data_IF_490621263109
#
_entry.id   IF_490621263109
#
_cell.length_a   1.000
_cell.length_b   1.000
_cell.length_c   1.000
_cell.angle_alpha   90.00
_cell.angle_beta   90.00
_cell.angle_gamma   90.00
#
_symmetry.space_group_name_H-M   'P 1'
#
loop_
_entity.id
_entity.type
_entity.pdbx_description
1 polymer ?
#
# COMPACT_ATOMS: atom_id res chain seq x y z
N UNK A 1 -2.42 -8.91 26.27
CA UNK A 1 -2.68 -8.10 26.26
C UNK A 1 -0.90 -7.59 24.82
N UNK A 2 -1.28 -8.18 23.79
CA UNK A 2 -0.47 -8.01 23.14
C UNK A 2 0.28 -7.29 22.17
N UNK A 3 1.28 -6.31 22.83
CA UNK A 3 2.27 -4.99 22.68
C UNK A 3 2.88 -5.98 21.14
N UNK A 4 2.26 -5.20 19.73
CA UNK A 4 3.23 -5.80 18.64
C UNK A 4 3.94 -4.56 18.39
N UNK A 5 5.39 -4.36 18.58
CA UNK A 5 6.29 -3.80 17.65
C UNK A 5 6.22 -4.05 16.14
N UNK A 6 5.57 -3.51 15.52
CA UNK A 6 5.89 -3.18 13.73
C UNK A 6 7.32 -3.17 13.39
N UNK A 7 8.24 -4.04 13.36
CA UNK A 7 9.88 -3.85 12.91
C UNK A 7 9.12 -4.34 11.31
N UNK A 8 9.52 -2.73 10.48
CA UNK A 8 9.29 -2.84 8.98
C UNK A 8 9.81 -3.61 8.68
N UNK A 9 9.87 -5.63 7.92
CA UNK A 9 11.08 -6.28 7.39
C UNK A 9 9.77 -6.12 5.57
N UNK A 10 9.50 -5.52 4.94
CA UNK A 10 9.32 -5.39 3.77
C UNK A 10 9.77 -4.18 2.73
N UNK A 11 10.61 -3.76 3.27
CA UNK A 11 11.00 -2.49 2.19
C UNK A 11 12.68 -3.08 1.85
N UNK A 12 12.09 -3.83 0.63
CA UNK A 12 14.20 -4.21 0.26
C UNK A 12 14.86 -2.96 0.13
N UNK A 13 15.75 -2.51 0.41
CA UNK A 13 16.73 -1.72 0.41
C UNK A 13 18.05 -2.15 -0.89
N UNK A 14 17.86 -0.98 -1.78
CA UNK A 14 18.75 -1.26 -2.23
C UNK A 14 19.45 0.11 -2.34
N UNK A 15 20.30 0.17 -1.95
CA UNK A 15 21.30 1.53 -1.86
C UNK A 15 22.62 0.53 -2.12
N UNK A 16 23.50 1.29 -3.05
CA UNK A 16 24.83 0.67 -3.48
C UNK A 16 24.83 -0.80 -4.54
N UNK A 17 24.54 -0.47 -5.72
CA UNK A 17 24.69 -1.19 -6.50
C UNK A 17 25.17 -0.37 -8.09
N UNK A 18 26.02 -0.75 -8.65
CA UNK A 18 26.56 0.28 -9.75
C UNK A 18 25.83 0.31 -11.19
N UNK A 19 26.21 0.97 -11.93
CA UNK A 19 25.62 1.55 -13.09
C UNK A 19 25.23 0.69 -14.24
N UNK A 20 25.78 -0.43 -14.11
CA UNK A 20 25.32 -1.83 -15.26
C UNK A 20 24.70 -2.72 -14.77
N UNK A 21 24.17 -2.84 -13.46
CA UNK A 21 23.15 -3.90 -13.09
C UNK A 21 21.98 -3.00 -13.33
N UNK A 22 21.58 -1.65 -13.34
CA UNK A 22 20.87 -0.67 -13.71
C UNK A 22 19.74 -1.21 -14.82
N UNK A 23 21.00 -1.41 -15.97
CA UNK A 23 20.37 -1.66 -17.21
C UNK A 23 19.50 -2.77 -17.59
N UNK A 24 20.20 -3.77 -17.03
CA UNK A 24 19.76 -5.34 -16.67
C UNK A 24 18.64 -5.99 -16.12
N UNK A 25 18.25 -5.52 -15.09
CA UNK A 25 16.98 -5.18 -13.82
C UNK A 25 16.14 -4.70 -14.90
N UNK A 26 15.81 -3.65 -15.68
CA UNK A 26 14.83 -2.51 -16.22
C UNK A 26 14.40 -3.78 -17.29
N UNK A 27 14.78 -4.76 -18.15
CA UNK A 27 14.83 -5.26 -19.06
C UNK A 27 13.60 -6.07 -18.45
N UNK A 28 13.99 -6.77 -17.21
CA UNK A 28 13.16 -8.42 -16.64
C UNK A 28 11.93 -6.88 -15.77
N UNK A 29 11.68 -6.46 -14.98
CA UNK A 29 10.78 -5.71 -14.70
C UNK A 29 10.15 -5.09 -15.50
N UNK A 30 10.57 -4.70 -17.02
CA UNK A 30 9.52 -4.24 -17.89
C UNK A 30 8.81 -5.29 -18.39
N UNK A 31 9.22 -6.65 -18.82
CA UNK A 31 8.57 -7.66 -19.09
C UNK A 31 7.45 -7.96 -17.83
N UNK A 32 8.28 -8.03 -17.07
CA UNK A 32 6.96 -8.16 -15.05
C UNK A 32 5.88 -7.30 -15.44
N UNK A 33 5.94 -5.69 -15.82
CA UNK A 33 5.34 -5.15 -15.98
C UNK A 33 4.32 -5.59 -16.73
N UNK A 34 4.61 -5.66 -18.18
CA UNK A 34 3.57 -5.68 -19.05
C UNK A 34 3.04 -7.20 -19.00
N UNK A 35 3.52 -7.93 -18.27
CA UNK A 35 2.92 -9.44 -18.35
C UNK A 35 1.73 -8.67 -16.81
N UNK A 36 2.27 -7.79 -16.17
CA UNK A 36 0.82 -7.28 -15.40
C UNK A 36 1.34 -7.82 -13.45
N UNK A 37 2.38 -8.66 -13.56
CA UNK A 37 2.94 -9.27 -12.60
C UNK A 37 3.45 -8.76 -11.37
N UNK A 38 4.28 -6.90 -11.97
CA UNK A 38 4.46 -6.34 -11.57
C UNK A 38 4.13 -4.81 -11.64
N UNK A 39 3.58 -3.80 -10.74
CA UNK A 39 2.80 -3.04 -10.97
C UNK A 39 3.93 -2.08 -10.41
N UNK A 40 4.30 -0.60 -11.28
CA UNK A 40 4.98 0.52 -10.94
C UNK A 40 4.01 1.48 -10.35
N UNK A 41 4.10 2.15 -9.35
CA UNK A 41 3.59 3.09 -8.68
C UNK A 41 4.49 4.05 -8.23
N UNK A 42 4.06 5.91 -8.59
CA UNK A 42 4.53 7.02 -8.32
C UNK A 42 3.36 7.66 -7.11
N UNK A 43 4.06 8.10 -6.28
CA UNK A 43 3.75 8.78 -5.49
C UNK A 43 2.54 10.13 -6.15
N UNK A 44 1.19 10.21 -5.37
CA UNK A 44 0.34 11.54 -5.88
C UNK A 44 1.09 12.61 -6.45
N UNK A 45 1.32 13.34 -7.40
CA UNK A 45 1.61 14.78 -7.42
C UNK A 45 3.35 14.27 -8.04
N UNK A 46 3.93 13.26 -8.20
CA UNK A 46 5.26 12.95 -8.44
C UNK A 46 5.29 12.35 -9.68
N UNK A 47 3.82 12.01 -10.20
CA UNK A 47 4.09 11.73 -11.97
C UNK A 47 4.95 11.00 -12.76
N UNK A 48 6.15 10.44 -12.86
CA UNK A 48 7.37 10.32 -13.97
C UNK A 48 8.42 11.25 -13.49
N UNK A 49 8.50 12.38 -12.35
CA UNK A 49 9.55 12.74 -11.69
C UNK A 49 9.83 12.15 -9.87
N UNK A 50 8.91 11.55 -9.54
CA UNK A 50 9.58 11.16 -8.41
C UNK A 50 10.38 9.45 -8.30
N UNK A 51 10.55 8.65 -7.05
CA UNK A 51 11.45 7.20 -7.12
C UNK A 51 10.02 6.47 -7.25
N UNK A 52 9.99 5.71 -8.39
CA UNK A 52 8.59 4.67 -8.14
C UNK A 52 9.02 3.45 -7.11
N UNK A 53 7.54 3.01 -6.50
CA UNK A 53 7.52 1.86 -6.02
C UNK A 53 7.37 0.45 -6.66
N UNK A 54 7.61 -0.59 -6.84
CA UNK A 54 7.65 -1.71 -7.87
C UNK A 54 6.72 -2.76 -6.86
N UNK A 55 5.63 -2.86 -6.80
CA UNK A 55 5.12 -3.87 -6.30
C UNK A 55 4.33 -5.55 -7.05
N UNK A 56 4.49 -6.51 -6.48
CA UNK A 56 3.88 -7.66 -6.94
C UNK A 56 2.19 -7.62 -7.16
N UNK A 57 1.40 -7.16 -8.27
CA UNK A 57 0.27 -6.87 -8.15
C UNK A 57 -0.78 -8.20 -7.87
N UNK A 58 -0.09 -8.97 -8.46
CA UNK A 58 -1.53 -10.29 -8.45
C UNK A 58 -1.35 -10.97 -6.61
N UNK A 59 -2.57 -10.37 -6.29
CA UNK A 59 -2.26 -10.98 -4.82
C UNK A 59 -2.12 -12.51 -4.22
N UNK A 60 -2.65 -13.50 -5.32
CA UNK A 60 -2.20 -15.24 -5.23
C UNK A 60 -0.76 -15.05 -5.43
N UNK A 61 -0.21 -14.62 -6.43
CA UNK A 61 1.35 -14.29 -6.16
C UNK A 61 1.92 -14.31 -4.92
N UNK A 62 1.40 -12.94 -4.33
CA UNK A 62 1.82 -12.11 -3.21
C UNK A 62 1.67 -13.75 -1.67
N UNK A 63 0.49 -14.34 -1.83
CA UNK A 63 0.38 -14.75 -0.71
C UNK A 63 0.52 -16.20 -1.13
N UNK A 64 1.58 -16.84 -2.26
CA UNK A 64 2.06 -17.83 -2.69
C UNK A 64 3.67 -17.97 -1.86
N UNK A 65 4.16 -16.73 -2.28
CA UNK A 65 5.32 -16.18 -1.98
C UNK A 65 5.87 -15.97 -0.61
N UNK A 66 4.81 -15.50 -0.22
CA UNK A 66 4.98 -15.25 1.48
C UNK A 66 4.33 -16.40 2.06
N UNK A 67 3.39 -16.96 1.96
CA UNK A 67 2.58 -18.28 2.52
C UNK A 67 2.96 -19.57 2.31
N UNK A 68 3.18 -19.54 1.44
CA UNK A 68 3.10 -20.96 0.32
C UNK A 68 4.60 -21.74 0.38
N UNK A 69 5.12 -20.87 -0.47
CA UNK A 69 6.80 -21.10 -1.06
C UNK A 69 7.62 -21.69 0.12
N UNK A 70 7.70 -20.54 1.47
CA UNK A 70 8.73 -21.03 2.78
C UNK A 70 8.35 -22.26 3.27
N UNK A 71 6.95 -23.12 2.50
CA UNK A 71 6.45 -24.00 3.72
C UNK A 71 5.87 -25.26 2.78
N UNK A 72 6.31 -24.59 0.91
CA UNK A 72 6.22 -25.83 0.38
C UNK A 72 6.15 -27.47 0.46
N UNK A 73 7.01 -28.04 1.18
CA UNK A 73 7.33 -29.75 1.31
C UNK A 73 6.07 -29.44 2.28
N UNK A 74 5.49 -28.74 3.04
CA UNK A 74 4.50 -29.37 4.21
C UNK A 74 2.81 -29.21 3.67
N UNK A 75 3.11 -28.53 2.20
CA UNK A 75 2.21 -28.41 1.55
C UNK A 75 1.90 -29.88 1.09
N UNK A 76 2.88 -30.57 0.48
CA UNK A 76 3.10 -31.72 -0.42
C UNK A 76 2.71 -32.54 0.27
N UNK A 77 3.26 -32.25 1.96
CA UNK A 77 2.84 -33.65 2.89
C UNK A 77 1.45 -33.70 3.50
N UNK A 78 0.54 -33.12 3.18
CA UNK A 78 -1.05 -32.85 3.61
C UNK A 78 -0.74 -32.24 5.08
N UNK A 79 0.57 -31.13 5.28
CA UNK A 79 1.06 -31.31 6.59
C UNK A 79 1.01 -29.38 6.80
N UNK A 80 0.33 -28.94 5.77
CA UNK A 80 -0.21 -27.47 5.37
C UNK A 80 -0.88 -26.48 6.62
N UNK A 81 -1.91 -27.20 7.10
CA UNK A 81 -2.86 -27.47 8.13
C UNK A 81 -1.87 -26.60 9.74
N UNK A 82 -0.51 -27.33 9.91
CA UNK A 82 0.32 -27.95 11.20
C UNK A 82 0.95 -26.61 11.03
N UNK A 83 1.09 -26.02 9.19
CA UNK A 83 1.78 -25.04 9.28
C UNK A 83 1.55 -23.53 9.17
N UNK A 84 -0.15 -23.57 8.94
CA UNK A 84 -0.95 -22.61 8.83
C UNK A 84 -1.07 -21.80 10.71
N UNK A 85 -1.77 -23.05 11.21
CA UNK A 85 -1.55 -22.64 12.71
C UNK A 85 -0.46 -22.20 13.48
N UNK A 86 0.52 -22.89 12.87
CA UNK A 86 1.90 -22.17 13.96
C UNK A 86 2.61 -20.82 13.14
N UNK A 87 2.54 -21.12 12.02
CA UNK A 87 3.44 -19.74 11.64
C UNK A 87 2.57 -18.90 10.63
N UNK A 88 1.22 -18.74 10.13
CA UNK A 88 0.22 -18.32 9.12
C UNK A 88 -0.58 -17.85 9.24
N UNK A 89 -1.28 -17.88 10.48
CA UNK A 89 -2.78 -17.70 10.67
C UNK A 89 -2.71 -16.07 11.32
N UNK A 90 -1.62 -15.98 12.77
CA UNK A 90 -1.17 -14.78 12.86
C UNK A 90 -0.94 -13.48 11.77
N UNK A 91 -0.55 -14.11 10.72
CA UNK A 91 -0.37 -12.60 10.08
C UNK A 91 -0.87 -12.69 8.89
N UNK A 92 -1.84 -13.51 8.73
CA UNK A 92 -3.26 -13.05 7.58
C UNK A 92 -3.59 -11.40 8.40
N UNK A 93 -4.44 -11.29 9.27
CA UNK A 93 -4.95 -9.83 9.38
C UNK A 93 -3.97 -8.59 8.35
N UNK A 94 -2.40 -8.73 9.02
CA UNK A 94 -1.66 -7.75 8.11
C UNK A 94 -1.36 -7.65 6.95
N UNK A 95 -1.12 -8.96 6.05
CA UNK A 95 -1.92 -9.06 5.26
C UNK A 95 -2.76 -8.87 4.47
N UNK A 96 -4.14 -9.29 4.94
CA UNK A 96 -5.70 -8.89 4.46
C UNK A 96 -5.60 -7.01 4.46
N UNK A 97 -4.36 -6.22 5.25
CA UNK A 97 -4.75 -5.12 5.64
C UNK A 97 -4.23 -4.21 3.94
N UNK A 98 -3.61 -4.76 3.22
CA UNK A 98 -2.97 -4.34 2.19
C UNK A 98 -3.84 -4.61 1.02
N UNK A 99 -4.90 -5.89 1.27
CA UNK A 99 -5.95 -6.28 0.12
C UNK A 99 -6.63 -5.03 0.34
N UNK A 100 -7.18 -5.30 1.87
CA UNK A 100 -8.10 -3.90 2.19
C UNK A 100 -8.56 -2.31 1.56
N UNK A 101 -6.50 -1.68 1.80
CA UNK A 101 -6.30 -0.96 1.07
C UNK A 101 -6.76 -0.44 -0.72
N UNK A 102 -6.87 -1.52 -0.96
CA UNK A 102 -6.78 -1.78 -2.83
C UNK A 102 -8.27 -1.76 -2.71
N UNK A 103 -9.17 -3.14 -2.02
CA UNK A 103 -10.55 -2.78 -2.16
C UNK A 103 -10.91 -1.27 -2.19
N UNK A 104 -10.62 -0.71 -1.07
CA UNK A 104 -11.09 0.91 -0.73
C UNK A 104 -10.66 1.38 -2.00
N UNK A 105 -9.39 1.81 -2.58
CA UNK A 105 -8.94 2.48 -3.62
C UNK A 105 -10.08 2.12 -5.02
N UNK A 106 -10.46 0.91 -5.07
CA UNK A 106 -11.12 0.14 -6.09
C UNK A 106 -12.78 0.95 -5.95
N UNK A 107 -13.08 0.73 -4.90
CA UNK A 107 -14.51 1.11 -4.18
C UNK A 107 -14.42 2.92 -3.98
N UNK A 108 -13.69 3.74 -4.13
CA UNK A 108 -13.47 4.96 -4.48
C UNK A 108 -13.43 5.34 -6.27
N UNK A 109 -13.24 4.22 -6.77
CA UNK A 109 -13.41 4.14 -8.23
C UNK A 109 -14.64 4.06 -8.75
N UNK A 110 -15.59 3.51 -7.93
CA UNK A 110 -16.78 3.15 -8.46
C UNK A 110 -17.54 4.52 -9.43
N UNK A 111 -18.35 4.37 -10.06
CA UNK A 111 -19.26 5.61 -10.59
C UNK A 111 -20.17 6.39 -9.56
N UNK A 112 -20.99 4.95 -9.05
CA UNK A 112 -21.82 6.12 -7.68
C UNK A 112 -21.37 6.48 -6.26
N UNK A 113 -19.91 6.09 -5.97
CA UNK A 113 -19.16 6.91 -5.18
C UNK A 113 -18.23 8.13 -5.95
N UNK A 114 -18.22 8.43 -7.39
CA UNK A 114 -17.38 9.23 -7.68
C UNK A 114 -18.41 10.28 -7.66
N UNK A 115 -19.84 10.04 -7.93
CA UNK A 115 -20.89 10.97 -8.09
C UNK A 115 -21.32 11.77 -7.47
N UNK A 116 -21.40 11.38 -6.22
CA UNK A 116 -21.00 12.07 -4.84
C UNK A 116 -19.97 12.82 -4.27
N UNK A 117 -19.08 12.69 -5.24
CA UNK A 117 -17.83 13.48 -4.79
C UNK A 117 -18.08 15.22 -5.01
N UNK A 118 -17.87 16.10 -4.37
CA UNK A 118 -17.55 17.44 -4.80
C UNK A 118 -16.24 17.95 -5.81
N UNK A 119 -15.48 17.47 -6.03
CA UNK A 119 -13.82 17.38 -6.67
C UNK A 119 -14.02 16.70 -8.30
N UNK A 120 -13.40 17.28 -9.07
CA UNK A 120 -13.14 16.98 -9.77
C UNK A 120 -11.89 16.35 -10.04
N UNK A 121 -11.48 14.77 -9.81
CA UNK A 121 -10.33 14.24 -9.40
C UNK A 121 -9.89 14.17 -10.41
N UNK A 122 -8.17 14.64 -10.83
CA UNK A 122 -7.38 14.72 -12.06
C UNK A 122 -6.22 13.83 -11.69
N UNK A 123 -6.09 13.24 -10.15
CA UNK A 123 -4.88 12.35 -10.38
C UNK A 123 -5.51 12.33 -8.95
N UNK A 124 -5.34 10.58 -8.38
CA UNK A 124 -5.44 9.68 -7.20
C UNK A 124 -4.36 8.85 -7.28
N UNK A 125 -4.13 7.93 -5.90
CA UNK A 125 -3.49 7.35 -5.55
C UNK A 125 -3.09 6.97 -4.65
N UNK A 126 -2.10 6.16 -3.58
CA UNK A 126 -1.36 6.91 -2.59
C UNK A 126 -0.41 7.62 -2.50
N UNK A 127 0.01 8.26 -1.66
CA UNK A 127 1.00 9.22 -0.94
C UNK A 127 1.91 9.37 -0.34
N UNK A 128 3.43 9.15 -0.46
CA UNK A 128 4.58 8.84 0.31
C UNK A 128 5.42 10.28 0.14
N UNK A 129 5.73 10.63 1.40
CA UNK A 129 6.60 11.81 1.35
C UNK A 129 7.04 11.92 2.80
N UNK A 130 8.53 12.58 3.40
CA UNK A 130 8.99 13.20 4.00
C UNK A 130 9.00 13.53 5.21
N UNK A 131 8.00 13.78 6.32
CA UNK A 131 7.77 14.46 7.34
C UNK A 131 9.27 15.23 8.02
N UNK A 132 9.53 16.31 7.26
CA UNK A 132 10.66 16.83 8.10
C UNK A 132 10.75 17.66 9.35
N UNK A 133 9.52 17.34 10.21
CA UNK A 133 9.20 17.90 11.87
C UNK A 133 9.90 16.40 12.43
N UNK A 134 9.26 15.42 12.39
CA UNK A 134 9.62 14.15 12.78
C UNK A 134 10.38 13.18 12.18
N UNK A 135 11.28 13.93 10.96
CA UNK A 135 12.03 12.81 10.35
C UNK A 135 12.01 11.71 10.20
N UNK A 136 10.78 11.92 9.16
CA UNK A 136 10.53 9.79 9.09
C UNK A 136 9.40 10.27 7.30
N UNK A 137 9.67 8.74 7.15
CA UNK A 137 8.53 8.88 5.86
C UNK A 137 7.41 8.63 6.31
N UNK A 138 6.04 9.51 5.51
CA UNK A 138 4.97 9.23 6.33
C UNK A 138 4.04 8.70 4.84
N UNK A 139 2.98 7.74 4.81
CA UNK A 139 2.19 7.27 4.13
C UNK A 139 0.42 7.86 4.52
N UNK A 140 0.11 7.88 3.18
CA UNK A 140 -1.53 8.58 3.13
C UNK A 140 -1.93 7.11 1.95
N UNK A 141 -2.99 6.34 2.58
CA UNK A 141 -3.06 5.39 1.90
C UNK A 141 -4.27 5.64 0.45
N UNK A 142 -5.08 7.00 0.26
CA UNK A 142 -6.04 7.45 -0.60
C UNK A 142 -5.62 8.97 -0.86
N UNK A 143 -5.22 9.45 -1.81
CA UNK A 143 -5.38 10.76 -1.78
C UNK A 143 -5.73 10.72 -3.26
N UNK A 144 -6.37 12.06 -3.71
CA UNK A 144 -7.18 12.48 -4.70
C UNK A 144 -7.20 14.02 -4.80
N UNK A 145 -6.28 14.66 -6.39
CA UNK A 145 -6.28 15.78 -6.12
C UNK A 145 -7.10 16.44 -7.30
N UNK A 146 -7.66 17.65 -7.50
CA UNK A 146 -8.49 18.15 -8.00
C UNK A 146 -9.03 19.38 -7.94
N UNK A 147 -9.81 20.00 -9.52
CA UNK A 147 -10.34 21.06 -8.75
C UNK A 147 -11.80 20.85 -7.47
N UNK A 148 -11.43 21.68 -6.82
CA UNK A 148 -12.41 21.37 -5.83
C UNK A 148 -11.88 21.04 -4.06
N UNK A 149 -10.43 20.36 -4.71
CA UNK A 149 -9.68 20.58 -3.68
C UNK A 149 -9.07 18.70 -3.11
N UNK A 150 -7.92 18.67 -2.00
CA UNK A 150 -7.82 17.67 -2.41
C UNK A 150 -8.60 16.42 -0.86
N UNK A 151 -8.79 15.02 -1.42
CA UNK A 151 -9.45 14.36 -0.41
C UNK A 151 -8.36 13.04 -0.03
N UNK A 152 -7.96 13.30 1.14
CA UNK A 152 -7.36 12.46 2.00
C UNK A 152 -8.12 10.98 2.54
N UNK A 153 -7.55 9.53 2.12
CA UNK A 153 -8.40 8.80 2.97
C UNK A 153 -7.12 7.86 3.23
N UNK A 154 -8.09 7.44 4.80
CA UNK A 154 -7.33 6.05 5.37
C UNK A 154 -7.85 4.69 5.63
N UNK A 155 -7.34 3.67 5.01
CA UNK A 155 -8.07 2.30 5.37
C UNK A 155 -7.24 1.63 6.46
N UNK A 156 -8.22 0.43 7.07
CA UNK A 156 -7.95 0.43 8.09
C UNK A 156 -8.68 -1.12 8.53
N UNK A 157 -8.18 -2.38 7.90
CA UNK A 157 -8.57 -3.91 8.40
C UNK A 157 -8.69 -3.95 9.98
N UNK A 158 -9.92 -4.29 10.65
CA UNK A 158 -9.78 -4.68 11.45
C UNK A 158 -11.24 -4.94 12.39
N UNK A 159 -11.13 -5.32 13.19
CA UNK A 159 -12.50 -5.99 14.12
C UNK A 159 -13.53 -4.91 14.96
N UNK A 160 -13.31 -4.20 14.82
CA UNK A 160 -14.13 -3.14 15.62
C UNK A 160 -14.10 -1.35 15.11
N UNK A 161 -14.60 -0.33 15.56
CA UNK A 161 -14.80 0.92 14.74
C UNK A 161 -13.28 1.64 15.23
N UNK A 162 -13.36 2.63 13.90
CA UNK A 162 -12.25 3.35 13.63
C UNK A 162 -12.20 4.67 14.65
N UNK A 163 -10.78 4.16 15.38
CA UNK A 163 -10.59 5.01 16.30
C UNK A 163 -10.07 6.69 16.26
N UNK A 164 -10.57 7.30 16.68
CA UNK A 164 -10.64 8.71 16.81
C UNK A 164 -9.35 9.41 16.28
N UNK A 165 -7.95 8.49 17.06
CA UNK A 165 -6.59 8.89 16.81
C UNK A 165 -6.19 8.06 14.87
N UNK A 166 -6.64 7.80 14.33
CA UNK A 166 -6.74 7.64 13.18
C UNK A 166 -7.13 8.41 11.89
N UNK A 167 -8.07 9.35 12.50
CA UNK A 167 -8.48 10.44 11.83
C UNK A 167 -7.69 11.44 12.25
N UNK A 168 -7.16 11.59 13.55
CA UNK A 168 -6.61 13.11 13.96
C UNK A 168 -5.14 12.84 13.12
N UNK A 169 -4.46 11.62 13.24
CA UNK A 169 -3.26 11.33 12.53
C UNK A 169 -3.36 11.58 11.09
N UNK A 170 -4.36 11.14 10.14
CA UNK A 170 -4.59 11.40 8.66
C UNK A 170 -4.61 12.91 8.33
N UNK A 171 -4.99 14.38 9.48
CA UNK A 171 -5.33 15.33 9.65
C UNK A 171 -3.87 15.67 9.78
N UNK A 172 -2.92 15.25 10.58
CA UNK A 172 -1.51 15.77 10.88
C UNK A 172 -0.67 14.92 9.51
N UNK A 173 -1.21 13.84 8.97
CA UNK A 173 -0.18 13.88 7.63
C UNK A 173 -0.74 14.77 6.39
N UNK A 174 -2.15 14.99 6.64
CA UNK A 174 -2.55 15.87 5.08
C UNK A 174 -1.97 17.41 5.28
N UNK A 175 -1.03 18.02 6.32
CA UNK A 175 -0.34 19.03 6.29
C UNK A 175 0.67 18.97 5.58
N UNK A 176 1.18 17.87 5.45
CA UNK A 176 2.32 17.91 3.92
C UNK A 176 1.81 18.01 2.86
N UNK A 177 0.79 18.06 2.56
CA UNK A 177 -0.02 18.74 1.45
C UNK A 177 -0.71 19.83 1.36
N UNK A 178 -0.44 20.54 0.07
CA UNK A 178 -0.94 21.87 -0.52
C UNK A 178 -2.47 21.84 -0.60
N UNK A 179 -3.14 22.70 -0.55
CA UNK A 179 -4.84 22.92 -0.73
C UNK A 179 -5.78 22.88 0.31
N UNK A 180 -7.13 23.48 -0.01
CA UNK A 180 -8.16 22.67 0.93
C UNK A 180 -8.26 21.24 0.53
N UNK A 181 -8.61 20.68 2.09
CA UNK A 181 -8.57 19.03 2.45
C UNK A 181 -10.14 18.69 2.95
N UNK A 182 -9.97 17.77 2.27
CA UNK A 182 -11.24 17.17 2.76
C UNK A 182 -11.26 15.40 2.99
N UNK A 183 -11.38 15.30 4.50
CA UNK A 183 -10.98 13.90 4.71
C UNK A 183 -11.96 12.85 5.44
N UNK A 184 -12.16 11.30 4.62
CA UNK A 184 -12.75 10.40 5.14
C UNK A 184 -11.68 9.25 5.81
N UNK A 185 -12.65 8.17 6.09
CA UNK A 185 -12.23 7.23 6.59
C UNK A 185 -12.78 5.93 6.42
N UNK A 186 -12.21 4.75 5.80
CA UNK A 186 -12.88 3.76 5.54
C UNK A 186 -11.99 2.52 6.34
N UNK A 187 -12.90 1.48 6.95
CA UNK A 187 -12.88 0.34 7.75
C UNK A 187 -14.26 -0.87 7.56
#
# INVERSE_FOLDING_TARGET
>A
MYHFNIVYYDLVYYDLLDYDLQYDMNVYLKSLIDLHIVSKEFSVGKQGSGKPLYQVSDQMYRFWYRFVQPYQRYVETDRGKEIYYAAVQGQIPAFMGCIFEEIVFEYMQLPSVRQKMICLITEEGRWWGSDPVRRQEVEIDYVSLGSGGTILGEAKWRNGLLLESVYLELIEKGRLLAGEKRIFSLQ
#
